data_IF_805767256941
#
_entry.id   IF_805767256941
#
_cell.length_a   1.000
_cell.length_b   1.000
_cell.length_c   1.000
_cell.angle_alpha   90.00
_cell.angle_beta   90.00
_cell.angle_gamma   90.00
#
_symmetry.space_group_name_H-M   'P 1'
#
loop_
_entity.id
_entity.type
_entity.pdbx_description
1 polymer ?
#
# COMPACT_ATOMS: atom_id res chain seq x y z
N UNK A 1 24.34 -46.97 -6.04
CA UNK A 1 24.84 -47.50 -5.33
C UNK A 1 25.71 -46.68 -4.49
N UNK A 2 25.87 -46.87 -3.17
CA UNK A 2 24.70 -46.96 -2.51
C UNK A 2 24.27 -45.43 -1.48
N UNK A 3 23.07 -44.91 -0.94
CA UNK A 3 22.22 -45.26 -0.17
C UNK A 3 23.26 -45.63 1.50
N UNK A 4 22.27 -44.83 2.08
CA UNK A 4 22.24 -45.17 3.56
C UNK A 4 22.99 -44.54 4.83
N UNK A 5 22.80 -43.72 5.83
CA UNK A 5 21.30 -42.80 6.43
C UNK A 5 21.86 -42.71 7.69
N UNK A 6 20.92 -42.17 8.70
CA UNK A 6 20.64 -41.63 10.00
C UNK A 6 21.63 -40.97 11.29
N UNK A 7 21.48 -40.03 11.83
CA UNK A 7 21.26 -40.31 13.50
C UNK A 7 21.60 -38.62 14.06
N UNK A 8 20.42 -37.64 14.21
CA UNK A 8 19.79 -37.34 15.24
C UNK A 8 20.39 -36.62 16.13
N UNK A 9 20.39 -35.34 16.64
CA UNK A 9 20.04 -35.05 18.14
C UNK A 9 18.98 -33.81 17.96
N UNK A 10 18.45 -33.75 19.22
CA UNK A 10 17.17 -33.37 19.13
C UNK A 10 16.85 -32.50 20.51
N UNK A 11 15.95 -30.74 20.70
CA UNK A 11 16.04 -30.27 21.52
C UNK A 11 14.75 -29.10 21.04
N UNK A 12 13.82 -29.30 20.80
CA UNK A 12 12.48 -29.01 21.87
C UNK A 12 12.13 -27.45 22.52
N UNK A 13 11.20 -26.52 22.01
CA UNK A 13 10.41 -26.79 22.38
C UNK A 13 9.27 -25.48 22.05
N UNK A 14 8.42 -25.67 21.54
CA UNK A 14 7.00 -25.22 21.48
C UNK A 14 6.53 -23.85 21.23
N UNK A 15 5.83 -23.32 20.16
CA UNK A 15 4.47 -22.69 20.29
C UNK A 15 3.46 -22.78 18.98
N UNK A 16 2.44 -23.58 19.31
CA UNK A 16 1.05 -23.59 18.50
C UNK A 16 0.71 -22.29 18.50
N UNK A 17 -0.25 -22.20 17.37
CA UNK A 17 -1.44 -21.83 17.27
C UNK A 17 -1.93 -20.90 15.92
N UNK A 18 -3.16 -21.37 15.52
CA UNK A 18 -3.75 -20.45 14.27
C UNK A 18 -3.21 -20.30 12.96
N UNK A 19 -3.27 -22.21 12.62
CA UNK A 19 -3.82 -22.16 10.81
C UNK A 19 -5.15 -22.37 11.17
N UNK A 20 -5.76 -21.28 10.80
CA UNK A 20 -7.88 -22.11 10.44
C UNK A 20 -7.55 -22.80 8.78
N UNK A 21 -7.35 -24.04 9.28
CA UNK A 21 -7.69 -24.49 8.37
C UNK A 21 -9.32 -24.54 7.77
N UNK A 22 -9.79 -24.27 7.50
CA UNK A 22 -11.31 -24.52 6.93
C UNK A 22 -11.50 -26.26 6.48
N UNK A 23 -11.61 -27.04 7.20
CA UNK A 23 -11.33 -28.76 7.38
C UNK A 23 -13.00 -28.57 6.60
N UNK A 24 -13.23 -28.87 5.63
CA UNK A 24 -14.46 -29.38 4.93
C UNK A 24 -15.26 -30.10 5.90
N UNK A 25 -16.29 -29.55 6.63
CA UNK A 25 -17.22 -30.82 7.82
C UNK A 25 -18.08 -31.27 6.48
N UNK A 26 -17.59 -32.53 6.52
CA UNK A 26 -18.42 -33.85 6.58
C UNK A 26 -20.02 -33.61 7.26
N UNK A 27 -20.75 -32.80 7.54
CA UNK A 27 -21.73 -32.90 8.54
C UNK A 27 -22.92 -33.72 7.59
N UNK A 28 -23.34 -35.02 8.53
CA UNK A 28 -23.93 -35.27 7.72
C UNK A 28 -25.32 -35.25 6.67
N UNK A 29 -25.21 -36.29 5.71
CA UNK A 29 -26.78 -36.21 5.02
C UNK A 29 -27.89 -36.84 6.45
N UNK A 30 -28.18 -35.94 6.90
CA UNK A 30 -29.36 -35.96 7.63
C UNK A 30 -30.58 -36.15 6.41
N UNK A 31 -30.64 -37.44 5.66
CA UNK A 31 -31.73 -37.63 4.92
C UNK A 31 -33.00 -37.53 5.85
N UNK A 32 -34.51 -37.03 5.33
CA UNK A 32 -35.46 -36.88 5.82
C UNK A 32 -36.61 -37.89 6.45
N UNK A 33 -35.75 -38.78 7.28
CA UNK A 33 -36.40 -39.65 8.12
C UNK A 33 -35.88 -39.90 9.16
N UNK A 34 -36.47 -39.19 10.58
CA UNK A 34 -36.09 -39.93 11.96
C UNK A 34 -36.58 -38.40 12.64
N UNK A 35 -37.64 -37.95 12.62
CA UNK A 35 -38.40 -37.62 13.78
C UNK A 35 -38.79 -38.14 14.30
N UNK A 36 -37.76 -38.04 15.42
CA UNK A 36 -38.54 -39.30 16.99
C UNK A 36 -39.61 -38.51 16.98
N UNK A 37 -40.91 -38.74 17.22
CA UNK A 37 -42.43 -38.41 17.94
C UNK A 37 -41.69 -37.59 19.42
N UNK A 38 -42.63 -35.97 19.41
CA UNK A 38 -42.46 -36.15 21.26
C UNK A 38 -42.59 -36.88 22.33
N UNK A 39 -41.58 -36.87 23.49
CA UNK A 39 -41.81 -37.92 24.10
C UNK A 39 -43.70 -37.72 24.44
N UNK A 40 -44.32 -38.93 24.39
CA UNK A 40 -45.57 -38.87 24.71
C UNK A 40 -45.57 -38.44 26.64
N UNK A 41 -46.40 -37.35 26.69
CA UNK A 41 -46.69 -37.13 27.95
C UNK A 41 -47.80 -38.27 28.96
N UNK A 42 -46.88 -38.67 29.79
CA UNK A 42 -47.69 -39.07 30.89
C UNK A 42 -48.23 -38.94 31.78
N UNK A 43 -49.37 -39.01 32.35
CA UNK A 43 -50.04 -38.86 33.83
C UNK A 43 -49.22 -38.78 34.87
N UNK A 44 -49.58 -38.91 36.60
CA UNK A 44 -48.50 -39.20 37.22
C UNK A 44 -48.69 -40.66 37.35
N UNK A 45 -49.80 -41.40 36.96
CA UNK A 45 -49.96 -42.73 37.16
C UNK A 45 -49.14 -43.80 35.96
N UNK A 46 -48.51 -42.92 34.86
CA UNK A 46 -47.66 -43.21 33.65
C UNK A 46 -48.65 -43.28 32.00
N UNK A 47 -50.30 -43.18 32.35
CA UNK A 47 -51.29 -43.28 31.36
C UNK A 47 -50.72 -42.00 30.34
N UNK A 48 -50.62 -42.55 28.87
CA UNK A 48 -50.43 -41.37 28.24
C UNK A 48 -51.61 -40.70 28.04
N UNK A 49 -50.98 -39.28 28.28
CA UNK A 49 -51.96 -38.18 28.20
C UNK A 49 -52.79 -37.73 26.42
N UNK A 50 -54.04 -38.28 26.49
CA UNK A 50 -54.39 -37.45 25.29
C UNK A 50 -54.33 -35.77 24.77
N UNK A 51 -52.87 -35.56 24.40
CA UNK A 51 -52.97 -34.37 23.84
C UNK A 51 -54.05 -33.15 23.22
N UNK A 52 -54.57 -32.05 23.99
CA UNK A 52 -55.79 -31.83 23.60
C UNK A 52 -55.41 -31.10 22.10
N UNK A 53 -56.27 -31.12 20.73
CA UNK A 53 -55.86 -31.20 19.97
C UNK A 53 -55.62 -29.67 19.85
N UNK A 54 -55.81 -28.02 20.51
CA UNK A 54 -54.89 -27.01 20.41
C UNK A 54 -53.71 -26.70 20.96
N UNK A 55 -53.49 -27.83 22.07
CA UNK A 55 -51.98 -27.45 22.09
C UNK A 55 -51.19 -28.33 21.09
N UNK A 56 -51.47 -29.29 20.66
CA UNK A 56 -50.86 -29.85 19.42
C UNK A 56 -50.83 -28.89 18.24
N UNK A 57 -51.76 -28.47 17.90
CA UNK A 57 -51.48 -26.87 16.99
C UNK A 57 -50.85 -26.07 17.28
N UNK A 58 -50.39 -25.37 18.66
CA UNK A 58 -50.02 -24.25 19.25
C UNK A 58 -48.39 -24.91 19.11
N UNK A 59 -47.82 -26.27 19.45
CA UNK A 59 -46.70 -26.79 19.33
C UNK A 59 -46.29 -26.65 17.86
N UNK A 60 -47.10 -26.96 16.93
CA UNK A 60 -46.81 -26.95 15.41
C UNK A 60 -46.76 -25.47 14.59
N UNK A 61 -47.13 -24.96 15.21
CA UNK A 61 -47.05 -23.21 14.98
C UNK A 61 -45.95 -23.02 15.38
N UNK A 62 -45.64 -22.91 16.71
CA UNK A 62 -44.10 -22.39 17.26
C UNK A 62 -42.81 -23.06 16.38
N UNK A 63 -43.17 -24.56 15.65
CA UNK A 63 -41.98 -25.55 15.39
C UNK A 63 -41.67 -24.27 13.54
N UNK A 64 -43.43 -24.25 13.40
CA UNK A 64 -43.12 -23.42 11.82
C UNK A 64 -42.47 -22.45 12.23
N UNK A 65 -42.83 -21.19 13.13
CA UNK A 65 -42.44 -20.19 13.40
C UNK A 65 -40.87 -20.51 13.87
N UNK A 66 -40.25 -21.24 14.36
CA UNK A 66 -39.04 -21.29 14.58
C UNK A 66 -38.10 -22.19 13.41
N UNK A 67 -38.65 -22.47 12.54
CA UNK A 67 -38.16 -23.04 11.19
C UNK A 67 -37.44 -21.00 10.42
N UNK A 68 -39.15 -20.83 9.92
CA UNK A 68 -38.74 -19.74 9.36
C UNK A 68 -37.98 -18.54 10.05
N UNK A 69 -37.93 -18.69 11.50
CA UNK A 69 -36.61 -17.96 11.68
C UNK A 69 -35.38 -18.43 11.60
N UNK A 70 -35.09 -19.73 11.47
CA UNK A 70 -33.66 -20.49 11.39
C UNK A 70 -33.53 -20.22 9.79
N UNK A 71 -34.58 -20.16 8.70
CA UNK A 71 -34.39 -19.94 7.34
C UNK A 71 -34.04 -18.52 7.20
N UNK A 72 -34.40 -17.23 7.76
CA UNK A 72 -33.94 -16.04 7.74
C UNK A 72 -32.24 -15.80 8.35
N UNK A 73 -32.07 -16.92 9.22
CA UNK A 73 -30.96 -16.68 9.68
C UNK A 73 -29.69 -17.11 8.79
N UNK A 74 -29.90 -18.62 8.07
CA UNK A 74 -29.89 -19.37 6.75
C UNK A 74 -29.23 -18.06 5.91
N UNK A 75 -30.28 -17.57 5.25
CA UNK A 75 -30.01 -16.50 4.40
C UNK A 75 -29.21 -15.47 4.72
N UNK A 76 -29.29 -14.86 6.31
CA UNK A 76 -28.19 -14.22 6.77
C UNK A 76 -26.78 -14.42 6.74
N UNK A 77 -26.69 -15.77 6.99
CA UNK A 77 -25.54 -16.32 6.69
C UNK A 77 -24.44 -16.59 5.58
N UNK A 78 -25.13 -16.33 4.82
CA UNK A 78 -25.56 -16.78 3.39
C UNK A 78 -24.96 -15.71 2.65
N UNK A 79 -25.37 -14.58 2.84
CA UNK A 79 -25.24 -12.99 2.93
C UNK A 79 -23.87 -12.43 3.12
N UNK A 80 -23.75 -12.87 4.82
CA UNK A 80 -22.28 -12.60 5.34
C UNK A 80 -21.07 -12.84 5.04
N UNK A 81 -21.39 -14.38 4.57
CA UNK A 81 -20.02 -15.21 3.92
C UNK A 81 -20.13 -14.99 2.31
N UNK A 82 -20.62 -14.66 1.21
CA UNK A 82 -20.30 -13.76 0.06
C UNK A 82 -20.14 -12.67 0.26
N UNK A 83 -20.09 -11.76 1.88
CA UNK A 83 -19.51 -10.19 1.77
C UNK A 83 -18.12 -10.14 2.44
N UNK A 84 -17.73 -11.15 2.99
CA UNK A 84 -16.34 -11.81 3.52
C UNK A 84 -15.77 -12.31 2.57
N UNK A 85 -16.05 -13.25 1.76
CA UNK A 85 -15.11 -13.98 0.69
C UNK A 85 -14.96 -12.78 -0.11
N UNK A 86 -15.69 -11.81 -0.57
CA UNK A 86 -16.10 -10.71 -1.60
C UNK A 86 -15.01 -10.29 -0.88
N UNK A 87 -14.76 -9.74 -0.04
CA UNK A 87 -14.18 -8.60 0.82
C UNK A 87 -12.26 -9.33 0.44
N UNK A 88 -12.17 -10.60 1.20
CA UNK A 88 -10.65 -11.13 0.86
C UNK A 88 -10.69 -11.38 -0.77
N UNK A 89 -11.62 -11.35 -1.37
CA UNK A 89 -10.60 -11.21 -3.00
C UNK A 89 -10.30 -10.12 -3.47
N UNK A 90 -10.78 -9.01 -3.09
CA UNK A 90 -10.44 -7.72 -3.03
C UNK A 90 -9.15 -7.36 -2.51
N UNK A 91 -9.53 -7.62 -1.41
CA UNK A 91 -8.03 -7.52 -0.62
C UNK A 91 -6.59 -8.22 -0.57
N UNK A 92 -6.61 -9.42 -1.66
CA UNK A 92 -5.59 -9.89 -2.07
C UNK A 92 -5.11 -9.59 -3.46
N UNK A 93 -6.38 -8.60 -4.11
CA UNK A 93 -5.35 -7.95 -5.57
C UNK A 93 -5.06 -6.55 -5.04
N UNK A 94 -5.89 -5.76 -3.87
CA UNK A 94 -4.67 -4.59 -3.14
C UNK A 94 -3.53 -5.07 -2.84
N UNK A 95 -3.10 -5.92 -2.05
CA UNK A 95 -1.66 -6.51 -1.78
C UNK A 95 -1.28 -6.83 -3.00
N UNK A 96 -1.57 -7.45 -4.34
CA UNK A 96 -1.03 -7.53 -5.26
C UNK A 96 -0.67 -6.28 -6.47
N UNK A 97 -1.54 -5.26 -6.35
CA UNK A 97 -1.40 -4.09 -6.63
C UNK A 97 -0.29 -3.42 -6.41
N UNK A 98 0.08 -3.16 -4.35
CA UNK A 98 0.78 -2.92 -3.76
C UNK A 98 1.95 -3.73 -4.16
N UNK A 99 2.55 -4.49 -4.08
CA UNK A 99 3.41 -5.60 -4.01
C UNK A 99 3.93 -4.74 -5.98
N UNK A 100 3.36 -4.83 -6.84
CA UNK A 100 3.41 -4.48 -8.35
C UNK A 100 4.15 -2.91 -8.09
N UNK A 101 3.73 -2.14 -7.43
CA UNK A 101 3.73 -0.88 -7.31
C UNK A 101 5.22 -0.65 -6.24
N UNK A 102 5.84 -1.43 -5.49
CA UNK A 102 6.50 -0.97 -4.90
C UNK A 102 7.78 -1.72 -6.20
N UNK A 103 7.68 -2.12 -6.85
CA UNK A 103 8.74 -3.18 -7.48
C UNK A 103 9.28 -2.22 -8.80
N UNK A 104 7.58 -1.27 -9.33
CA UNK A 104 7.43 -0.08 -10.14
C UNK A 104 8.79 1.10 -9.33
N UNK A 105 8.43 1.57 -8.37
CA UNK A 105 9.33 2.47 -7.35
C UNK A 105 10.22 2.12 -7.75
N UNK A 106 10.76 0.64 -7.05
CA UNK A 106 12.42 0.39 -6.55
C UNK A 106 13.05 0.16 -8.27
N UNK A 107 12.46 0.45 -9.00
CA UNK A 107 12.75 0.27 -10.28
C UNK A 107 13.39 1.66 -10.54
N UNK A 108 12.59 2.47 -10.51
CA UNK A 108 12.72 4.35 -10.76
C UNK A 108 14.04 4.72 -9.87
N UNK A 109 14.23 4.03 -8.90
CA UNK A 109 14.67 4.84 -8.20
C UNK A 109 16.48 4.73 -8.08
N UNK A 110 16.57 3.80 -9.70
CA UNK A 110 17.79 3.58 -10.32
C UNK A 110 17.73 4.30 -11.53
N UNK A 111 17.00 4.87 -12.07
CA UNK A 111 17.20 6.51 -12.94
C UNK A 111 18.39 7.56 -12.07
N UNK A 112 18.68 8.09 -13.05
CA UNK A 112 19.89 9.30 -12.72
C UNK A 112 19.00 10.59 -12.85
N UNK A 113 18.34 10.85 -13.74
CA UNK A 113 17.57 12.12 -14.54
C UNK A 113 16.66 12.65 -14.56
N UNK A 114 16.29 13.98 -13.80
CA UNK A 114 14.66 14.24 -13.97
C UNK A 114 14.63 14.88 -15.91
N UNK A 115 13.37 14.54 -16.38
CA UNK A 115 12.86 15.40 -17.40
C UNK A 115 13.39 14.88 -18.62
N UNK A 116 13.53 13.38 -18.66
CA UNK A 116 14.57 12.75 -19.67
C UNK A 116 13.07 11.09 -19.88
N UNK A 117 13.46 10.60 -20.94
CA UNK A 117 12.56 9.28 -21.14
C UNK A 117 13.67 8.68 -20.34
N UNK A 118 12.63 7.37 -19.56
CA UNK A 118 13.24 6.81 -18.79
C UNK A 118 14.15 5.77 -19.84
N UNK A 119 15.42 5.06 -19.33
CA UNK A 119 16.05 3.42 -19.85
C UNK A 119 15.10 2.98 -20.29
N UNK A 120 15.35 2.38 -22.02
CA UNK A 120 14.23 1.40 -22.26
C UNK A 120 13.80 0.32 -21.45
N UNK A 121 14.91 -0.43 -20.67
CA UNK A 121 14.73 -1.62 -20.48
C UNK A 121 14.23 -1.41 -18.76
N UNK A 122 14.11 -0.36 -18.18
CA UNK A 122 13.50 -0.08 -16.61
C UNK A 122 11.88 0.65 -17.32
N UNK A 123 11.63 1.26 -18.60
CA UNK A 123 10.58 1.97 -19.25
C UNK A 123 9.54 0.14 -19.61
N UNK A 124 10.20 -0.48 -20.26
CA UNK A 124 9.25 -1.74 -20.54
C UNK A 124 8.82 -2.65 -19.18
N UNK A 125 10.10 -2.95 -18.75
CA UNK A 125 9.92 -3.70 -17.45
C UNK A 125 8.12 -3.07 -16.73
N UNK A 126 8.75 -2.08 -16.18
CA UNK A 126 7.58 -1.33 -15.73
C UNK A 126 5.66 -0.53 -16.42
N UNK A 127 6.12 -0.89 -17.55
CA UNK A 127 5.09 -0.97 -18.38
C UNK A 127 4.07 -2.19 -18.17
N UNK A 128 4.67 -3.26 -18.47
CA UNK A 128 4.81 -4.63 -18.41
C UNK A 128 3.79 -4.85 -16.38
N UNK A 129 4.50 -3.96 -15.79
CA UNK A 129 3.65 -4.22 -14.49
C UNK A 129 2.28 -3.12 -14.37
N UNK A 130 2.44 -2.13 -15.02
CA UNK A 130 1.58 -1.12 -14.91
C UNK A 130 0.33 -2.07 -15.60
N UNK A 131 0.56 -3.01 -16.93
CA UNK A 131 -0.36 -3.89 -17.33
C UNK A 131 -1.03 -5.06 -16.53
N UNK A 132 -0.04 -5.55 -15.79
CA UNK A 132 -0.46 -6.28 -15.06
C UNK A 132 -1.37 -5.07 -13.97
N UNK A 133 -1.10 -4.50 -13.23
CA UNK A 133 -1.78 -3.63 -12.45
C UNK A 133 -3.69 -3.32 -13.01
N UNK A 134 -3.52 -3.07 -14.08
CA UNK A 134 -4.44 -2.45 -15.20
C UNK A 134 -5.56 -3.75 -15.14
N UNK A 135 -5.05 -4.73 -15.41
CA UNK A 135 -5.39 -5.88 -15.11
C UNK A 135 -6.10 -6.56 -13.73
N UNK A 136 -5.42 -6.37 -12.89
CA UNK A 136 -6.01 -6.52 -11.63
C UNK A 136 -7.27 -5.72 -11.01
N UNK A 137 -7.21 -4.20 -11.26
CA UNK A 137 -7.84 -3.37 -11.42
C UNK A 137 -9.18 -3.48 -12.29
N UNK A 138 -8.93 -4.27 -13.25
CA UNK A 138 -10.14 -5.20 -14.10
C UNK A 138 -10.99 -5.79 -13.30
N UNK A 139 -10.25 -6.88 -13.30
CA UNK A 139 -10.85 -8.07 -12.04
C UNK A 139 -11.55 -7.00 -10.73
N UNK A 140 -11.27 -6.13 -10.20
CA UNK A 140 -11.55 -5.47 -9.03
C UNK A 140 -13.21 -5.15 -9.45
N UNK A 141 -13.21 -4.57 -10.47
CA UNK A 141 -14.42 -4.23 -10.72
C UNK A 141 -16.00 -4.95 -10.98
N UNK A 142 -15.93 -5.96 -10.80
CA UNK A 142 -16.98 -7.11 -11.05
C UNK A 142 -17.35 -7.21 -9.40
N UNK A 143 -16.42 -7.42 -8.95
CA UNK A 143 -16.59 -7.18 -6.80
C UNK A 143 -16.96 -5.62 -6.33
N UNK A 144 -16.77 -4.41 -7.23
CA UNK A 144 -17.32 -3.40 -7.05
C UNK A 144 -18.75 -3.01 -7.20
N UNK A 145 -19.25 -3.28 -8.30
CA UNK A 145 -20.22 -3.40 -8.82
C UNK A 145 -21.82 -3.25 -7.92
N UNK A 146 -22.92 -3.04 -7.34
CA UNK A 146 -24.52 -2.78 -6.48
C UNK A 146 -24.42 -1.78 -6.16
N UNK A 147 -25.54 -1.88 -5.28
CA UNK A 147 -25.48 -0.85 -4.21
C UNK A 147 -24.62 -0.31 -2.97
N UNK A 148 -23.81 -1.55 -2.61
CA UNK A 148 -23.17 -1.75 -1.84
C UNK A 148 -21.34 -1.94 -2.14
N UNK A 149 -20.93 -1.10 -3.51
CA UNK A 149 -19.77 -0.66 -4.00
C UNK A 149 -18.81 -0.10 -3.71
N UNK A 150 -19.36 0.59 -2.76
CA UNK A 150 -18.57 1.88 -1.54
C UNK A 150 -17.91 1.19 -0.74
N UNK A 151 -18.78 0.07 0.00
CA UNK A 151 -18.13 -0.69 1.13
C UNK A 151 -17.12 -1.03 1.27
N UNK A 152 -16.64 -1.59 -0.08
CA UNK A 152 -15.07 -2.33 -0.43
C UNK A 152 -14.15 -1.37 -0.71
N UNK A 153 -14.02 0.31 -0.74
CA UNK A 153 -13.39 0.83 -1.53
C UNK A 153 -11.94 0.84 -0.18
N UNK A 154 -12.11 0.61 1.33
CA UNK A 154 -11.50 0.88 2.09
C UNK A 154 -10.33 -0.06 1.68
N UNK A 155 -10.74 -1.57 1.32
CA UNK A 155 -10.22 -2.64 0.75
C UNK A 155 -8.72 -2.89 -0.27
N UNK A 156 -9.51 -1.63 -0.90
CA UNK A 156 -8.62 -1.59 -2.60
C UNK A 156 -7.83 -0.29 -2.14
N UNK A 157 -8.50 0.67 -1.21
CA UNK A 157 -7.44 2.09 -1.12
C UNK A 157 -5.98 2.19 -0.85
N UNK A 158 -5.55 1.00 -0.15
CA UNK A 158 -3.82 0.57 -0.22
C UNK A 158 -3.17 0.61 -1.09
N UNK A 159 -3.77 -0.12 -2.22
CA UNK A 159 -3.00 -0.79 -3.45
C UNK A 159 -3.19 0.61 -4.10
N UNK A 160 -4.37 1.03 -4.36
CA UNK A 160 -4.83 2.70 -4.91
C UNK A 160 -3.71 3.87 -4.70
N UNK A 161 -3.17 3.88 -3.10
CA UNK A 161 -2.42 5.06 -2.99
C UNK A 161 -1.15 4.40 -3.18
N UNK A 162 -0.74 3.41 -2.82
CA UNK A 162 0.76 2.97 -3.79
C UNK A 162 0.60 2.61 -5.54
N UNK A 163 -0.15 2.56 -5.91
CA UNK A 163 -0.38 2.58 -7.61
C UNK A 163 -0.13 4.04 -8.07
N UNK A 164 -0.67 5.19 -6.84
CA UNK A 164 -0.53 6.81 -7.14
C UNK A 164 0.77 7.14 -6.75
N UNK A 165 1.68 6.68 -5.99
CA UNK A 165 2.85 6.92 -5.90
C UNK A 165 3.62 6.30 -6.94
N UNK A 166 3.78 5.77 -7.25
CA UNK A 166 4.22 4.80 -8.46
C UNK A 166 3.99 5.70 -9.88
N UNK A 167 2.87 5.45 -10.33
CA UNK A 167 2.10 6.84 -11.47
C UNK A 167 2.96 7.86 -11.45
N UNK A 168 2.80 9.02 -10.23
CA UNK A 168 3.10 9.70 -10.01
C UNK A 168 5.04 9.75 -10.31
N UNK A 169 5.45 9.06 -9.37
CA UNK A 169 7.04 9.11 -9.80
C UNK A 169 7.60 9.06 -10.96
N UNK A 170 6.51 7.83 -11.76
CA UNK A 170 7.02 7.79 -12.96
C UNK A 170 6.43 8.85 -13.50
N UNK A 171 5.80 9.46 -13.74
CA UNK A 171 5.44 11.04 -14.36
C UNK A 171 6.36 12.31 -14.27
N UNK A 172 6.65 12.59 -12.45
CA UNK A 172 7.58 13.08 -12.61
C UNK A 172 9.19 12.91 -12.43
N UNK A 173 9.61 11.39 -13.07
CA UNK A 173 11.12 11.64 -13.64
C UNK A 173 10.78 11.77 -15.41
N UNK A 174 9.71 11.78 -16.13
CA UNK A 174 9.51 11.67 -17.63
C UNK A 174 9.72 13.62 -17.58
N UNK A 175 8.95 13.92 -16.92
CA UNK A 175 8.12 15.25 -17.44
C UNK A 175 8.42 16.50 -15.91
N UNK A 176 8.72 16.12 -15.14
CA UNK A 176 9.71 17.16 -13.76
C UNK A 176 8.21 18.03 -13.82
N UNK A 177 7.02 17.18 -13.25
CA UNK A 177 5.66 17.93 -13.40
C UNK A 177 5.00 17.00 -12.35
N UNK A 178 3.76 17.54 -11.61
CA UNK A 178 2.98 16.66 -10.72
C UNK A 178 1.52 16.21 -11.56
N UNK A 179 1.70 14.81 -12.22
CA UNK A 179 0.77 13.94 -12.61
C UNK A 179 -0.32 14.56 -11.60
N UNK A 180 -1.51 14.95 -12.30
CA UNK A 180 -3.17 15.43 -11.78
C UNK A 180 -4.09 14.40 -11.39
N UNK A 181 -5.34 14.38 -10.34
CA UNK A 181 -5.99 13.30 -9.75
C UNK A 181 -6.85 12.73 -11.17
N UNK A 182 -6.98 13.48 -12.37
CA UNK A 182 -7.72 12.82 -13.31
C UNK A 182 -6.76 12.34 -14.09
N UNK A 183 -5.83 13.02 -14.60
CA UNK A 183 -4.61 11.87 -15.41
C UNK A 183 -4.61 10.84 -14.70
N UNK A 184 -3.92 10.49 -13.27
CA UNK A 184 -4.09 9.13 -12.16
C UNK A 184 -5.42 8.64 -12.79
N UNK A 185 -6.59 8.99 -12.36
CA UNK A 185 -7.84 8.41 -12.67
C UNK A 185 -7.85 7.86 -14.33
N UNK A 186 -7.56 8.23 -15.22
CA UNK A 186 -7.63 8.06 -16.36
C UNK A 186 -6.80 6.58 -16.54
N UNK A 187 -5.72 6.21 -15.60
CA UNK A 187 -4.93 4.79 -15.56
C UNK A 187 -5.82 3.81 -15.07
N UNK A 188 -6.68 4.27 -14.67
CA UNK A 188 -7.87 2.94 -14.05
C UNK A 188 -9.17 2.90 -14.57
N UNK A 189 -9.78 1.80 -14.78
CA UNK A 189 -11.18 1.63 -15.00
C UNK A 189 -12.38 2.48 -14.74
N UNK A 190 -13.09 3.83 -15.56
CA UNK A 190 -13.87 4.26 -14.65
C UNK A 190 -14.82 4.05 -13.66
N UNK A 191 -14.58 2.62 -13.15
CA UNK A 191 -15.74 1.82 -12.14
C UNK A 191 -14.38 1.93 -10.75
N UNK A 192 -13.14 1.63 -10.84
CA UNK A 192 -12.52 2.34 -9.99
C UNK A 192 -12.69 3.95 -9.86
N UNK A 193 -12.82 3.89 -8.51
CA UNK A 193 -13.09 5.64 -7.68
C UNK A 193 -11.72 5.72 -7.20
N UNK A 194 -10.41 6.61 -7.68
CA UNK A 194 -9.59 6.92 -6.69
C UNK A 194 -10.21 8.08 -6.19
N UNK A 195 -10.20 8.10 -4.96
CA UNK A 195 -10.61 9.10 -4.30
C UNK A 195 -9.55 10.94 -4.31
N UNK A 196 -10.55 11.39 -3.67
CA UNK A 196 -8.98 12.81 -3.39
C UNK A 196 -8.34 12.50 -2.25
N UNK A 197 -8.97 11.73 -1.63
CA UNK A 197 -8.18 11.44 -0.15
C UNK A 197 -7.03 10.49 -0.43
N UNK A 198 -7.13 8.66 -1.30
CA UNK A 198 -6.30 8.36 -1.73
C UNK A 198 -5.15 9.12 -2.66
N UNK A 199 -5.54 9.86 -2.87
CA UNK A 199 -5.02 10.69 -4.09
C UNK A 199 -3.81 11.62 -3.54
N UNK A 200 -3.91 12.00 -2.56
CA UNK A 200 -3.36 12.94 -1.25
C UNK A 200 -2.21 11.94 -0.37
N UNK A 201 -2.71 10.98 -0.09
CA UNK A 201 -2.34 10.03 0.75
C UNK A 201 -1.08 9.50 -0.32
N UNK A 202 -0.97 9.15 -1.66
CA UNK A 202 0.22 8.76 -2.47
C UNK A 202 0.81 9.50 -2.88
N UNK A 203 0.32 10.91 -3.06
CA UNK A 203 1.24 12.05 -2.61
C UNK A 203 1.99 12.24 -1.42
N UNK A 204 1.54 12.26 -0.21
CA UNK A 204 2.42 12.02 1.08
C UNK A 204 3.82 11.57 0.47
N UNK A 205 2.94 9.96 0.46
CA UNK A 205 4.33 9.03 0.25
C UNK A 205 5.23 9.27 -0.61
N UNK A 206 4.96 9.54 -2.11
CA UNK A 206 5.82 9.92 -2.77
C UNK A 206 7.03 10.95 -2.44
N UNK A 207 6.64 12.34 -1.68
CA UNK A 207 7.38 12.83 -1.15
C UNK A 207 8.76 12.03 -0.26
N UNK A 208 8.45 11.04 -0.35
CA UNK A 208 9.70 10.19 0.31
C UNK A 208 10.56 9.76 -0.61
N UNK A 209 9.94 9.32 -1.91
CA UNK A 209 10.58 8.56 -2.92
C UNK A 209 11.56 9.03 -3.47
N UNK A 210 11.05 11.03 -3.50
CA UNK A 210 11.70 11.87 -4.41
C UNK A 210 12.84 12.20 -3.49
N UNK A 211 12.41 12.50 -1.83
CA UNK A 211 13.80 12.66 -1.16
C UNK A 211 14.93 11.35 -1.41
N UNK A 212 14.42 10.53 -1.06
CA UNK A 212 15.36 8.89 -1.71
C UNK A 212 16.22 9.43 -2.67
N UNK A 213 15.13 9.66 -4.00
CA UNK A 213 16.06 10.00 -5.63
C UNK A 213 16.98 11.44 -5.49
N UNK A 214 16.38 11.88 -4.70
CA UNK A 214 17.31 13.65 -4.39
C UNK A 214 18.54 13.26 -4.11
N UNK A 215 18.57 12.65 -2.75
CA UNK A 215 19.50 12.62 -1.97
C UNK A 215 20.91 11.75 -2.40
N UNK A 216 20.18 10.51 -3.49
CA UNK A 216 20.95 9.59 -3.53
C UNK A 216 21.54 10.41 -5.23
N UNK A 217 20.79 10.90 -5.87
CA UNK A 217 21.53 11.72 -6.99
C UNK A 217 22.42 12.93 -6.69
N UNK A 218 22.29 13.61 -5.63
CA UNK A 218 23.29 14.52 -4.58
C UNK A 218 24.45 13.99 -3.84
N UNK A 219 24.19 12.95 -3.72
CA UNK A 219 25.60 11.93 -3.71
C UNK A 219 26.56 11.55 -4.25
N UNK A 220 25.81 11.37 -5.61
CA UNK A 220 26.73 10.77 -7.12
C UNK A 220 27.00 12.08 -7.41
N UNK A 221 26.26 13.19 -7.62
CA UNK A 221 26.79 14.15 -8.68
C UNK A 221 28.61 15.09 -8.32
N UNK A 222 28.58 14.95 -6.80
CA UNK A 222 30.14 14.80 -6.53
C UNK A 222 31.11 13.81 -7.51
N UNK A 223 30.71 12.94 -8.19
CA UNK A 223 31.71 11.58 -9.11
C UNK A 223 32.10 12.21 -10.55
N UNK A 224 31.03 12.81 -10.66
CA UNK A 224 30.85 13.81 -12.81
C UNK A 224 31.46 15.10 -12.66
N UNK A 225 31.77 15.91 -11.83
CA UNK A 225 32.54 17.05 -12.11
C UNK A 225 34.39 17.08 -12.60
N UNK A 226 34.45 15.79 -12.63
CA UNK A 226 35.83 15.55 -13.07
C UNK A 226 36.21 15.06 -14.70
N UNK A 227 35.23 15.46 -15.25
CA UNK A 227 34.92 14.89 -16.64
C UNK A 227 34.52 16.11 -17.70
N UNK A 228 34.73 17.15 -17.83
CA UNK A 228 34.42 18.40 -18.82
C UNK A 228 35.43 18.87 -18.75
N UNK A 229 36.44 18.83 -19.60
CA UNK A 229 38.04 19.22 -19.93
C UNK A 229 37.76 20.42 -20.71
N UNK A 230 38.49 21.81 -20.18
CA UNK A 230 38.83 22.97 -20.80
C UNK A 230 37.87 23.67 -21.60
N UNK A 231 37.81 24.72 -20.46
CA UNK A 231 37.28 26.32 -21.15
C UNK A 231 37.55 27.14 -19.41
N UNK A 232 38.83 27.65 -19.13
CA UNK A 232 38.98 28.59 -18.08
C UNK A 232 38.69 30.10 -18.82
N UNK A 233 37.18 30.15 -18.36
CA UNK A 233 36.31 31.63 -17.78
C UNK A 233 35.34 31.35 -16.95
N UNK A 234 35.30 32.25 -15.96
CA UNK A 234 34.45 32.75 -14.91
C UNK A 234 33.98 31.24 -13.57
N UNK A 235 33.86 32.48 -12.79
CA UNK A 235 33.78 31.46 -11.17
C UNK A 235 32.50 30.72 -11.59
N UNK A 236 32.57 29.25 -11.80
CA UNK A 236 31.58 28.21 -11.15
C UNK A 236 31.56 28.07 -9.46
N UNK A 237 30.97 29.23 -9.39
CA UNK A 237 29.94 28.52 -7.90
C UNK A 237 29.60 27.05 -8.10
N UNK A 238 30.33 26.74 -7.01
CA UNK A 238 29.09 25.73 -7.23
C UNK A 238 27.85 25.34 -6.61
N UNK A 239 27.21 25.54 -7.87
CA UNK A 239 25.65 25.54 -7.94
C UNK A 239 24.93 23.71 -8.27
N UNK A 240 24.04 23.85 -7.03
CA UNK A 240 23.27 22.46 -7.34
C UNK A 240 23.09 22.33 -8.77
N UNK A 241 23.43 21.43 -10.03
CA UNK A 241 22.91 20.83 -11.35
C UNK A 241 21.50 21.52 -11.13
N UNK A 242 21.56 22.18 -12.54
CA UNK A 242 20.19 22.81 -12.54
C UNK A 242 18.62 21.84 -12.42
N UNK A 243 18.89 20.55 -12.49
CA UNK A 243 17.94 19.42 -12.18
C UNK A 243 17.96 19.26 -11.50
N UNK A 244 19.10 19.19 -10.23
CA UNK A 244 18.87 19.28 -9.19
C UNK A 244 18.40 20.07 -7.98
N UNK A 245 18.71 21.34 -8.27
CA UNK A 245 17.82 22.55 -8.14
C UNK A 245 16.19 22.42 -8.17
N UNK A 246 16.10 22.33 -9.44
CA UNK A 246 14.73 21.72 -9.81
C UNK A 246 13.85 20.54 -8.46
N UNK A 247 14.22 19.72 -8.31
CA UNK A 247 13.89 18.50 -7.28
C UNK A 247 13.49 19.27 -5.46
N UNK A 248 14.43 20.46 -5.24
CA UNK A 248 14.35 21.03 -3.62
C UNK A 248 13.17 21.92 -4.22
N UNK A 249 12.87 22.86 -5.31
CA UNK A 249 12.12 23.61 -5.54
C UNK A 249 10.32 22.81 -5.57
N UNK A 250 10.58 21.88 -6.32
CA UNK A 250 9.39 20.99 -6.71
C UNK A 250 9.36 20.61 -4.89
N UNK A 251 9.72 20.05 -4.37
CA UNK A 251 9.26 19.60 -3.36
C UNK A 251 9.06 21.11 -2.21
N UNK A 252 9.74 21.83 -2.29
CA UNK A 252 9.17 22.75 -1.41
C UNK A 252 7.65 23.39 -1.78
N UNK A 253 7.38 23.30 -3.52
CA UNK A 253 6.51 23.31 -3.80
C UNK A 253 4.83 22.76 -3.46
N UNK A 254 5.10 21.33 -3.17
CA UNK A 254 4.61 20.27 -2.37
C UNK A 254 3.90 20.25 -1.27
N UNK A 255 4.88 20.83 -0.61
CA UNK A 255 5.08 21.28 0.72
C UNK A 255 4.29 22.54 1.06
N UNK A 256 4.23 23.28 0.44
CA UNK A 256 3.68 24.46 0.54
C UNK A 256 1.80 24.00 0.26
N UNK A 257 1.71 23.38 -0.62
CA UNK A 257 0.94 23.04 -1.21
C UNK A 257 -0.06 21.91 -0.09
N UNK A 258 0.81 21.18 0.57
CA UNK A 258 0.58 20.41 1.62
C UNK A 258 0.10 21.07 2.77
N UNK A 259 0.39 21.83 3.50
CA UNK A 259 0.64 23.06 4.48
C UNK A 259 -0.55 24.15 4.66
N UNK A 260 -1.11 23.89 3.27
CA UNK A 260 -1.86 24.84 3.14
C UNK A 260 -3.44 23.90 3.08
N UNK A 261 -3.14 23.08 3.08
CA UNK A 261 -4.78 22.14 3.25
C UNK A 261 -5.26 22.19 4.35
N UNK A 262 -6.72 22.50 4.21
CA UNK A 262 -7.50 22.55 5.33
C UNK A 262 -8.21 21.85 5.33
N UNK A 263 -8.23 20.56 6.34
CA UNK A 263 -9.53 19.73 6.38
C UNK A 263 -9.89 19.86 7.38
N UNK A 264 -11.51 19.32 7.14
CA UNK A 264 -12.27 19.16 8.64
C UNK A 264 -12.14 18.18 9.61
N UNK A 265 -12.21 18.26 11.01
CA UNK A 265 -11.62 17.36 11.92
C UNK A 265 -12.42 16.08 11.60
N UNK A 266 -13.32 15.72 11.15
CA UNK A 266 -14.85 15.05 10.63
C UNK A 266 -14.43 14.14 9.69
N UNK A 267 -13.42 14.90 9.45
CA UNK A 267 -13.32 14.13 8.12
C UNK A 267 -12.23 12.87 8.13
N UNK A 268 -12.21 11.56 7.91
CA UNK A 268 -11.95 10.62 8.02
C UNK A 268 -10.05 10.93 7.95
N UNK A 269 -9.19 11.08 6.54
CA UNK A 269 -8.26 11.72 6.66
C UNK A 269 -7.55 12.37 8.01
N UNK A 270 -8.23 12.86 8.29
CA UNK A 270 -8.06 14.01 9.55
C UNK A 270 -7.15 13.15 10.58
N UNK A 271 -7.29 12.05 10.91
CA UNK A 271 -6.28 11.78 12.04
C UNK A 271 -5.00 10.69 11.16
N UNK A 272 -4.85 10.52 9.99
CA UNK A 272 -3.57 9.89 9.57
C UNK A 272 -3.07 11.32 8.86
N UNK A 273 -3.61 12.13 8.26
CA UNK A 273 -2.79 13.19 7.53
C UNK A 273 -1.87 14.26 8.88
N UNK A 274 -1.94 14.50 10.19
CA UNK A 274 -1.31 14.64 10.97
C UNK A 274 0.69 13.87 10.35
N UNK A 275 0.48 12.60 10.84
CA UNK A 275 2.00 11.94 11.15
C UNK A 275 2.23 11.74 9.49
N UNK A 276 1.51 12.09 8.51
CA UNK A 276 1.80 12.30 6.96
C UNK A 276 2.44 13.58 7.18
N UNK A 277 1.51 14.38 7.00
CA UNK A 277 2.18 15.75 6.89
C UNK A 277 3.62 15.78 7.64
N UNK A 278 4.35 15.41 9.28
CA UNK A 278 5.13 15.28 9.77
C UNK A 278 6.59 14.35 9.03
N UNK A 279 6.28 13.15 8.77
CA UNK A 279 7.43 13.02 7.53
C UNK A 279 7.30 13.52 6.05
N UNK A 280 6.28 14.06 5.31
CA UNK A 280 6.69 14.91 4.84
C UNK A 280 7.56 16.03 4.85
N UNK A 281 7.64 16.75 5.79
CA UNK A 281 7.99 17.96 6.48
C UNK A 281 9.95 17.27 6.64
N UNK A 282 9.73 16.43 7.49
CA UNK A 282 10.77 15.75 7.62
C UNK A 282 11.33 15.16 6.27
N UNK A 283 11.18 15.03 5.43
CA UNK A 283 11.91 14.46 4.31
C UNK A 283 12.25 15.81 3.12
N UNK A 284 11.60 16.80 2.83
CA UNK A 284 11.80 18.11 2.33
C UNK A 284 13.05 18.64 3.17
N UNK A 285 12.95 18.80 4.70
CA UNK A 285 14.12 19.16 5.25
C UNK A 285 15.00 18.34 4.82
N UNK A 286 15.32 17.19 4.89
CA UNK A 286 16.66 16.42 4.14
C UNK A 286 17.03 16.78 3.18
N UNK A 287 16.57 16.96 1.87
CA UNK A 287 16.88 17.48 0.89
C UNK A 287 17.48 18.63 0.85
N UNK A 288 16.97 19.55 1.65
CA UNK A 288 17.61 21.05 1.64
C UNK A 288 18.57 20.78 2.85
N UNK A 289 18.43 20.42 3.61
CA UNK A 289 19.76 20.04 4.26
C UNK A 289 21.32 19.58 3.33
N UNK A 290 20.42 18.15 2.51
CA UNK A 290 21.74 17.68 1.39
C UNK A 290 22.00 18.83 0.25
N UNK A 291 21.23 19.43 -0.24
CA UNK A 291 21.12 20.80 -1.14
C UNK A 291 22.29 21.61 -0.35
N UNK A 292 21.90 22.55 0.76
CA UNK A 292 22.86 22.95 1.54
C UNK A 292 23.95 22.72 1.73
N UNK A 293 24.36 21.08 2.06
CA UNK A 293 25.68 20.91 2.56
C UNK A 293 26.60 20.92 1.04
N UNK A 294 25.77 20.88 -0.16
CA UNK A 294 26.63 20.99 -1.32
C UNK A 294 26.89 22.42 -1.55
N UNK A 295 26.26 23.32 -1.50
CA UNK A 295 26.61 24.60 -2.15
C UNK A 295 27.12 25.63 -1.26
N UNK A 296 26.96 25.53 0.40
CA UNK A 296 28.12 25.68 1.15
C UNK A 296 29.63 25.00 0.98
N UNK A 297 29.50 24.00 1.09
CA UNK A 297 31.25 23.03 0.69
C UNK A 297 31.56 23.37 -0.35
N UNK A 298 30.98 23.19 -1.59
CA UNK A 298 31.58 23.49 -2.75
C UNK A 298 31.70 24.95 -3.17
N UNK A 299 31.32 25.72 -2.13
CA UNK A 299 32.03 27.77 -1.97
C UNK A 299 33.43 27.43 -0.93
N UNK A 300 33.34 26.53 -0.77
CA UNK A 300 34.39 26.36 0.80
C UNK A 300 35.61 25.93 -0.17
N UNK A 301 35.48 24.88 -0.82
CA UNK A 301 36.33 24.28 -1.74
C UNK A 301 35.97 23.81 -3.11
N UNK A 302 36.55 24.77 -3.68
CA UNK A 302 36.68 25.00 -5.40
C UNK A 302 37.10 24.03 -5.50
N UNK A 303 36.55 23.32 -7.01
CA UNK A 303 36.87 22.46 -7.84
C UNK A 303 39.12 22.48 -8.37
N UNK A 304 39.64 21.83 -7.62
CA UNK A 304 40.94 21.73 -7.90
C UNK A 304 41.62 22.27 -6.45
N UNK A 305 40.96 22.46 -5.56
CA UNK A 305 41.26 22.85 -4.08
C UNK A 305 42.12 22.06 -3.35
N UNK A 306 43.23 21.95 -3.20
CA UNK A 306 44.38 21.05 -2.21
C UNK A 306 44.25 21.68 -1.35
N UNK A 307 44.36 21.12 0.22
CA UNK A 307 45.30 22.18 1.23
C UNK A 307 46.77 22.35 1.32
N UNK A 308 46.91 23.60 1.65
CA UNK A 308 47.87 23.96 1.19
C UNK A 308 48.79 23.04 2.34
N UNK A 309 49.65 22.16 2.46
CA UNK A 309 50.72 21.36 2.95
C UNK A 309 51.97 21.78 3.36
N UNK A 310 52.42 23.35 2.76
CA UNK A 310 53.47 23.76 2.55
C UNK A 310 53.92 24.44 4.16
N UNK A 311 52.32 24.72 4.97
CA UNK A 311 52.77 25.24 6.25
C UNK A 311 53.56 23.89 7.43
N UNK A 312 54.38 24.69 7.84
CA UNK A 312 55.07 23.58 8.94
C UNK A 312 53.60 23.55 10.17
N UNK A 313 53.28 22.37 10.45
CA UNK A 313 52.32 22.21 11.77
C UNK A 313 53.05 22.74 12.76
N UNK A 314 52.72 23.32 13.41
CA UNK A 314 53.47 24.31 14.74
C UNK A 314 52.61 23.10 15.95
N UNK A 315 53.32 22.12 16.07
CA UNK A 315 53.09 21.57 17.26
C UNK A 315 53.57 22.27 18.36
N UNK A 316 52.04 23.01 19.03
CA UNK A 316 52.47 23.12 19.90
C UNK A 316 52.94 22.82 21.27
N UNK A 317 54.39 22.43 21.48
CA UNK A 317 54.88 21.69 22.67
C UNK A 317 54.06 21.94 23.99
N UNK A 318 53.82 21.36 24.43
CA UNK A 318 52.86 21.37 26.29
C UNK A 318 54.03 21.16 27.06
#
# INVERSE_FOLDING_TARGET
>A
MKIYDVGTFNVGRANEGHLISYRRSEYLNLTTSNFSPMGTKRDWEGQPLDLNPKDTAMAGAEVESARSVLSIFENFRDELDEHHDRRERIIKKSRDITALSKKIIFALQRVRATNQPLPPNIAQENQTRFDQIHTLFEEVVPEQVGINGWRYQRQISGGIQEFIEAVSFDHYLRTQTLITHAECSARVPPQVLISEEDYLMGLYDLTGEMMRFAVLSLSSGNATATQSENTASEREKSTVASSQGGIVGDLRAIRAGFEALSVPQRHYMFRDMAKKLDVMQNSVEKVERAAYGIVVRGSERPSGWTPDLSAAVEVGSY
#
